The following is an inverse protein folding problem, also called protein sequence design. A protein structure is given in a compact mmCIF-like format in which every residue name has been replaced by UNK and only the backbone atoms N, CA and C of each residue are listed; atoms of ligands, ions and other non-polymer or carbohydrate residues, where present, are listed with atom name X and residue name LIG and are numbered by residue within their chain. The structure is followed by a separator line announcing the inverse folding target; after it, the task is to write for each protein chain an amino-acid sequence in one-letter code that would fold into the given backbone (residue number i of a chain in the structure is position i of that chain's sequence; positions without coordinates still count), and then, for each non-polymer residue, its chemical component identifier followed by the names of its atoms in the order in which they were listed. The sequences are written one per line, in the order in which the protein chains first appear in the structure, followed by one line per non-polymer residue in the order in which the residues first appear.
data_IF_614802869644
#
_entry.id   IF_614802869644
#
_cell.length_a   1.000
_cell.length_b   1.000
_cell.length_c   1.000
_cell.angle_alpha   90.00
_cell.angle_beta   90.00
_cell.angle_gamma   90.00
#
_symmetry.space_group_name_H-M   'P 1'
#
loop_
_entity.id
_entity.type
_entity.pdbx_description
1 polymer ?
#
# COMPACT_ATOMS: atom_id res chain seq x y z
N UNK A 1 -11.37 2.09 20.08
CA UNK A 1 -10.20 1.94 19.06
C UNK A 1 -10.96 1.70 17.51
N UNK A 2 -10.14 1.68 16.98
CA UNK A 2 -10.68 1.43 15.06
C UNK A 2 -9.96 0.64 13.91
N UNK A 3 -10.79 0.65 13.28
CA UNK A 3 -10.55 -0.80 12.61
C UNK A 3 -10.21 -0.80 10.69
N UNK A 4 -9.49 -1.12 10.08
CA UNK A 4 -9.81 -1.08 8.69
C UNK A 4 -9.26 -2.29 8.43
N UNK A 5 -9.83 -2.49 7.13
CA UNK A 5 -9.45 -3.42 6.30
C UNK A 5 -9.86 -2.89 4.93
N UNK A 6 -7.92 -3.16 4.49
CA UNK A 6 -7.26 -2.55 3.12
C UNK A 6 -7.11 -3.62 2.20
N UNK A 7 -6.82 -3.32 0.80
CA UNK A 7 -6.09 -4.22 -0.26
C UNK A 7 -5.42 -3.51 -0.62
N UNK A 8 -4.02 -3.64 -1.22
CA UNK A 8 -2.80 -3.32 -1.92
C UNK A 8 -2.09 -4.13 -3.11
N UNK A 9 -2.06 -3.70 -3.69
CA UNK A 9 -1.40 -4.15 -4.78
C UNK A 9 0.44 -3.82 -5.06
N UNK A 10 0.64 -4.86 -5.26
CA UNK A 10 2.38 -5.04 -5.64
C UNK A 10 2.83 -5.37 -6.84
N UNK A 11 3.17 -4.17 -7.75
CA UNK A 11 2.65 -4.48 -8.97
C UNK A 11 4.75 -4.28 -9.63
N UNK A 12 5.16 -5.22 -9.70
CA UNK A 12 6.58 -5.65 -9.93
C UNK A 12 7.18 -5.84 -11.31
N UNK A 13 7.24 -4.64 -12.19
CA UNK A 13 7.87 -5.13 -13.82
C UNK A 13 9.46 -4.58 -14.00
N UNK A 14 10.16 -5.48 -14.58
CA UNK A 14 11.67 -5.15 -14.60
C UNK A 14 12.27 -4.50 -13.51
N UNK A 15 12.22 -5.25 -12.16
CA UNK A 15 13.07 -4.99 -10.71
C UNK A 15 12.20 -3.39 -10.13
N UNK A 16 10.93 -2.97 -10.97
CA UNK A 16 10.55 -1.68 -10.29
C UNK A 16 9.48 -2.64 -9.75
N UNK A 17 9.04 -1.49 -8.74
CA UNK A 17 7.74 -1.65 -8.08
C UNK A 17 6.94 -0.20 -8.37
N UNK A 18 5.84 -0.31 -8.52
CA UNK A 18 4.77 1.17 -8.86
C UNK A 18 4.27 1.03 -6.86
N UNK A 19 5.15 2.66 -6.84
CA UNK A 19 4.58 2.83 -5.77
C UNK A 19 3.63 4.24 -5.59
N UNK A 20 3.08 5.10 -4.82
CA UNK A 20 2.21 5.96 -4.78
C UNK A 20 2.29 7.21 -3.96
N UNK A 21 2.76 8.46 -4.12
CA UNK A 21 3.23 8.88 -3.49
C UNK A 21 2.06 10.24 -2.54
N UNK A 22 1.83 9.76 -1.35
CA UNK A 22 0.45 9.97 -0.32
C UNK A 22 1.03 11.54 -0.03
N UNK A 23 0.31 12.71 -0.33
CA UNK A 23 0.70 13.82 -0.08
C UNK A 23 -0.69 14.12 1.13
N UNK A 24 -0.30 13.87 2.55
CA UNK A 24 -2.03 13.99 3.23
C UNK A 24 -1.99 15.67 3.63
N UNK A 25 -3.23 16.12 3.82
CA UNK A 25 -3.73 17.86 3.90
C UNK A 25 -2.84 18.14 5.51
N UNK A 26 -2.45 17.41 6.35
CA UNK A 26 -1.49 17.52 7.63
C UNK A 26 -0.19 16.70 7.30
N UNK A 27 1.10 17.06 7.48
CA UNK A 27 2.03 16.32 7.87
C UNK A 27 2.84 16.02 6.18
N UNK A 28 4.32 14.84 6.14
CA UNK A 28 5.07 15.21 5.01
C UNK A 28 4.42 14.08 4.34
N UNK A 29 4.66 14.28 3.36
CA UNK A 29 4.34 13.18 1.92
C UNK A 29 5.65 11.97 2.17
N UNK A 30 4.55 10.81 1.86
CA UNK A 30 6.02 9.39 1.72
C UNK A 30 4.98 8.34 0.16
N UNK A 31 5.85 7.58 0.45
CA UNK A 31 5.74 6.58 -0.50
C UNK A 31 4.89 5.21 0.17
N UNK A 32 3.74 4.99 -0.70
CA UNK A 32 3.25 3.78 -0.26
C UNK A 32 2.84 2.76 -1.27
N UNK A 33 2.25 1.56 -1.50
CA UNK A 33 1.50 0.92 -2.16
C UNK A 33 0.14 1.56 -2.39
N UNK A 34 -0.15 1.31 -3.99
CA UNK A 34 -1.19 1.66 -4.35
C UNK A 34 -2.41 0.75 -3.20
N UNK A 35 -3.33 1.56 -3.44
CA UNK A 35 -4.24 0.37 -2.25
C UNK A 35 -4.98 1.61 -1.17
N UNK A 36 -5.39 0.80 -1.02
CA UNK A 36 -6.77 1.39 0.31
C UNK A 36 -7.77 0.78 0.78
N UNK A 37 -9.09 1.35 1.50
CA UNK A 37 -10.22 1.07 2.28
C UNK A 37 -10.74 -0.57 1.14
N UNK A 38 -10.69 -1.23 1.50
CA UNK A 38 -12.08 -2.53 1.00
C UNK A 38 -14.11 -1.40 1.75
N UNK A 39 -14.59 -1.27 0.97
CA UNK A 39 -15.71 -1.03 1.41
C UNK A 39 -16.73 -1.66 1.52
N UNK A 40 -18.02 -1.23 2.23
CA UNK A 40 -19.00 -2.67 3.00
C UNK A 40 -19.41 -3.28 1.42
N UNK A 41 -19.56 -4.81 1.96
CA UNK A 41 -20.00 -5.31 0.62
C UNK A 41 -19.01 -5.10 -0.34
N UNK A 42 -17.88 -5.39 -0.10
CA UNK A 42 -16.61 -5.25 -1.98
C UNK A 42 -15.87 -6.07 -1.16
N UNK A 43 -15.61 -7.27 -1.97
CA UNK A 43 -14.49 -8.19 -2.01
C UNK A 43 -13.05 -7.62 -1.88
N UNK A 44 -12.44 -7.66 -1.28
CA UNK A 44 -10.76 -7.28 -1.22
C UNK A 44 -10.43 -7.18 -2.80
N UNK A 45 -10.52 -8.64 -3.24
CA UNK A 45 -9.78 -8.54 -4.77
C UNK A 45 -10.38 -7.81 -5.72
N UNK A 46 -11.91 -7.19 -5.56
CA UNK A 46 -12.37 -6.14 -6.60
C UNK A 46 -11.89 -4.50 -6.09
N UNK A 47 -11.63 -4.57 -4.65
CA UNK A 47 -10.82 -2.76 -4.13
C UNK A 47 -9.32 -2.76 -4.45
N UNK A 48 -8.93 -3.85 -4.72
CA UNK A 48 -8.14 -3.36 -5.50
C UNK A 48 -7.33 -2.98 -6.52
N UNK A 49 -8.21 -3.71 -7.68
CA UNK A 49 -8.58 -3.10 -8.76
C UNK A 49 -9.19 -1.63 -9.12
N UNK A 50 -10.16 -1.31 -8.12
CA UNK A 50 -10.75 -0.21 -7.85
C UNK A 50 -9.56 0.96 -7.53
N UNK A 51 -9.40 0.62 -6.63
CA UNK A 51 -8.17 1.25 -6.18
C UNK A 51 -6.85 2.09 -7.15
N UNK A 52 -6.27 1.09 -7.39
CA UNK A 52 -5.42 0.83 -8.32
C UNK A 52 -6.22 1.93 -9.27
N UNK A 53 -6.90 1.71 -10.23
CA UNK A 53 -7.88 2.82 -11.10
C UNK A 53 -8.01 4.23 -10.57
N UNK A 54 -8.20 4.39 -9.97
CA UNK A 54 -8.42 5.49 -8.40
C UNK A 54 -7.38 5.99 -8.50
N UNK A 55 -6.31 5.58 -7.85
CA UNK A 55 -5.00 6.29 -7.35
C UNK A 55 -3.68 6.52 -8.34
N UNK A 56 -3.97 5.32 -9.28
CA UNK A 56 -2.87 5.68 -10.56
C UNK A 56 -3.34 5.53 -11.71
N UNK A 57 -4.65 5.54 -12.25
CA UNK A 57 -5.04 6.00 -13.49
C UNK A 57 -4.90 5.02 -14.55
N UNK A 58 -4.36 3.44 -13.55
CA UNK A 58 -4.29 2.33 -14.51
C UNK A 58 -5.12 1.10 -14.43
N UNK A 59 -5.61 0.40 -15.66
CA UNK A 59 -6.29 -0.95 -15.44
C UNK A 59 -5.45 -2.38 -14.80
N UNK A 60 -5.35 -2.90 -14.00
CA UNK A 60 -4.84 -4.00 -13.52
C UNK A 60 -5.76 -5.07 -13.67
N UNK A 61 -4.96 -6.55 -13.53
CA UNK A 61 -5.28 -7.64 -13.25
C UNK A 61 -4.55 -8.02 -11.80
N UNK A 62 -5.57 -9.13 -11.14
CA UNK A 62 -4.80 -9.52 -10.13
C UNK A 62 -4.34 -11.15 -10.91
N UNK A 63 -2.87 -11.45 -10.18
CA UNK A 63 -2.47 -12.33 -10.12
C UNK A 63 -2.19 -13.58 -9.54
N UNK A 64 -1.81 -13.07 -8.36
CA UNK A 64 -2.31 -13.95 -7.41
C UNK A 64 -2.73 -13.39 -5.71
N UNK A 65 -2.86 -13.67 -4.29
CA UNK A 65 -2.79 -13.55 -3.43
C UNK A 65 -1.56 -13.71 -3.09
N UNK A 66 -0.58 -12.43 -2.24
CA UNK A 66 0.41 -12.43 -1.32
C UNK A 66 0.28 -13.19 -0.18
N UNK A 67 -0.49 -12.28 0.70
CA UNK A 67 -0.53 -12.72 1.79
C UNK A 67 -1.49 -11.52 2.80
N UNK A 68 -1.52 -11.81 3.59
CA UNK A 68 -2.22 -10.61 4.71
C UNK A 68 -1.60 -10.00 6.14
N UNK A 69 -1.36 -8.79 5.97
CA UNK A 69 -0.62 -7.94 6.93
C UNK A 69 -1.47 -7.60 8.00
N UNK A 70 -1.23 -7.50 9.33
CA UNK A 70 -2.28 -6.88 10.17
C UNK A 70 -1.33 -6.29 11.71
N UNK A 71 -1.46 -4.90 11.19
CA UNK A 71 -0.58 -4.13 12.68
C UNK A 71 -1.63 -3.15 13.37
N UNK A 72 -0.90 -2.79 14.24
CA UNK A 72 -1.49 -1.76 15.64
C UNK A 72 -0.96 -0.42 15.37
N UNK A 73 -1.63 0.66 15.17
CA UNK A 73 -1.21 1.91 15.22
C UNK A 73 -1.09 2.54 16.59
N UNK A 74 -0.40 3.01 17.29
CA UNK A 74 -0.67 3.40 18.91
C UNK A 74 -1.07 4.64 18.75
N UNK A 75 -1.70 5.70 19.88
CA UNK A 75 -2.58 6.77 19.67
C UNK A 75 -1.86 7.51 19.33
N UNK A 76 -0.29 7.85 19.83
CA UNK A 76 0.83 8.57 19.66
C UNK A 76 1.59 8.73 18.06
N UNK A 77 1.03 7.85 17.42
CA UNK A 77 1.97 7.09 16.11
C UNK A 77 0.87 7.51 14.61
N UNK A 78 -0.52 7.55 14.92
CA UNK A 78 -1.52 8.11 14.01
C UNK A 78 -1.27 9.30 13.73
N UNK A 79 -1.99 9.56 12.47
CA UNK A 79 -2.20 10.74 11.92
C UNK A 79 -3.22 11.50 12.37
N UNK A 80 -4.10 11.41 13.17
CA UNK A 80 -4.85 12.25 13.66
C UNK A 80 -4.78 11.93 15.37
N UNK A 81 -4.03 13.12 15.81
CA UNK A 81 -3.70 13.31 17.10
C UNK A 81 -5.11 12.97 17.91
N UNK A 82 -4.68 12.05 19.29
CA UNK A 82 -5.71 12.14 20.08
C UNK A 82 -6.72 11.39 19.91
N UNK A 83 -6.75 10.41 18.81
CA UNK A 83 -7.42 9.43 17.96
C UNK A 83 -7.16 7.95 19.25
N UNK A 84 -8.23 7.17 18.92
CA UNK A 84 -8.00 5.92 19.79
C UNK A 84 -6.61 4.89 19.09
N UNK A 85 -6.30 4.00 19.32
CA UNK A 85 -5.41 2.92 18.56
C UNK A 85 -6.26 2.27 17.52
N UNK A 86 -5.44 2.42 16.64
CA UNK A 86 -6.15 1.83 15.16
C UNK A 86 -5.40 0.33 14.68
N UNK A 87 -6.27 -0.59 14.39
CA UNK A 87 -5.97 -1.45 13.61
C UNK A 87 -6.04 -1.92 12.19
N UNK A 88 -4.99 -2.26 11.64
CA UNK A 88 -5.53 -1.80 9.80
C UNK A 88 -4.63 -3.81 9.76
N UNK A 89 -5.61 -4.00 8.79
CA UNK A 89 -5.69 -5.42 8.24
C UNK A 89 -5.76 -5.29 6.94
N UNK A 90 -4.16 -5.79 6.40
CA UNK A 90 -4.02 -5.71 4.77
C UNK A 90 -4.16 -6.77 4.64
N UNK A 91 -5.13 -6.93 3.02
CA UNK A 91 -4.79 -8.02 1.52
C UNK A 91 -3.89 -7.69 0.74
N UNK A 92 -2.85 -8.23 0.57
CA UNK A 92 -1.86 -8.07 -0.37
C UNK A 92 -2.16 -9.33 -1.40
N UNK A 93 -2.22 -8.09 -2.31
CA UNK A 93 -2.32 -9.04 -4.17
C UNK A 93 -0.63 -8.48 -5.02
N UNK A 94 -0.44 -9.57 -5.81
CA UNK A 94 0.25 -9.08 -6.92
C UNK A 94 -0.41 -9.05 -8.02
N UNK A 95 -0.44 -7.46 -8.98
CA UNK A 95 -0.86 -7.07 -9.95
C UNK A 95 -0.39 -6.64 -10.79
N UNK A 96 -0.67 -7.19 -12.16
CA UNK A 96 -0.34 -6.93 -13.49
C UNK A 96 -0.50 -5.29 -13.89
N UNK A 97 -0.08 -4.61 -14.28
CA UNK A 97 -1.03 -3.40 -15.14
C UNK A 97 -1.62 -3.69 -16.63
N UNK A 98 -2.40 -3.39 -16.77
CA UNK A 98 -2.84 -3.90 -18.44
C UNK A 98 -3.19 -2.55 -19.31
N UNK A 99 -3.51 -1.44 -18.39
CA UNK A 99 -3.80 -0.66 -19.29
C UNK A 99 -3.93 0.68 -18.76
N UNK A 100 -4.28 1.80 -19.34
CA UNK A 100 -4.26 3.20 -18.82
C UNK A 100 -2.95 3.83 -18.89
N UNK A 101 -3.25 5.06 -17.77
CA UNK A 101 -1.47 6.22 -17.92
C UNK A 101 -1.79 6.72 -16.27
N UNK A 102 -0.69 6.77 -16.22
CA UNK A 102 -0.21 7.10 -14.83
C UNK A 102 -0.45 8.64 -14.69
N UNK A 103 -1.58 8.87 -13.40
CA UNK A 103 -1.69 10.46 -13.00
C UNK A 103 -2.02 10.52 -12.07
N UNK A 104 -2.07 11.36 -11.64
CA UNK A 104 -2.45 11.99 -10.07
C UNK A 104 -3.81 11.95 -9.88
N UNK A 105 -4.35 11.29 -8.80
CA UNK A 105 -5.36 11.34 -8.32
C UNK A 105 -6.27 12.45 -8.39
N UNK A 106 -7.48 12.55 -9.40
CA UNK A 106 -8.04 13.49 -9.34
C UNK A 106 -9.21 13.82 -7.77
N UNK A 107 -9.48 14.43 -6.89
CA UNK A 107 -9.54 15.19 -5.57
C UNK A 107 -9.22 14.18 -4.51
N UNK A 108 -8.29 13.56 -4.60
CA UNK A 108 -7.70 12.61 -3.76
C UNK A 108 -6.29 12.69 -3.12
N UNK A 109 -5.35 11.96 -2.42
CA UNK A 109 -4.13 12.67 -1.67
C UNK A 109 -2.94 11.81 -2.29
N UNK A 110 -2.96 11.34 -3.61
CA UNK A 110 -2.23 10.75 -4.35
C UNK A 110 -1.56 11.57 -5.33
N UNK A 111 -0.40 12.27 -5.07
CA UNK A 111 0.08 13.04 -5.97
C UNK A 111 0.65 12.76 -7.09
N UNK A 112 1.14 11.12 -7.48
CA UNK A 112 1.84 11.02 -8.60
C UNK A 112 1.92 9.29 -8.12
N UNK A 113 2.77 8.98 -9.27
CA UNK A 113 2.73 7.46 -8.98
C UNK A 113 3.91 7.39 -9.83
N UNK A 114 4.80 5.79 -9.55
CA UNK A 114 6.07 6.20 -10.22
C UNK A 114 6.76 4.81 -9.77
N UNK A 115 7.00 4.23 -11.00
CA UNK A 115 7.79 2.68 -11.20
C UNK A 115 9.30 3.27 -10.76
N UNK A 116 9.68 2.45 -9.41
CA UNK A 116 10.56 3.06 -8.64
C UNK A 116 11.97 1.58 -8.59
N UNK A 117 13.06 1.70 -8.79
CA UNK A 117 13.60 0.31 -8.99
C UNK A 117 13.82 -0.04 -7.48
N UNK A 118 13.65 -0.99 -7.25
CA UNK A 118 13.08 -1.87 -6.20
C UNK A 118 14.68 -1.26 -5.21
N UNK A 119 16.05 -1.41 -5.23
CA UNK A 119 17.37 -0.88 -4.90
C UNK A 119 17.15 0.74 -4.34
N UNK A 120 16.50 1.39 -4.79
CA UNK A 120 16.04 2.90 -4.43
C UNK A 120 15.10 3.20 -3.13
N UNK A 121 14.07 2.04 -2.83
CA UNK A 121 13.04 1.89 -2.04
C UNK A 121 13.39 2.43 -0.85
N UNK A 122 14.71 2.07 -0.58
CA UNK A 122 15.39 2.11 1.01
C UNK A 122 15.63 3.42 1.24
N UNK A 123 15.62 4.40 0.26
CA UNK A 123 16.15 5.73 0.32
C UNK A 123 14.76 6.79 0.68
N UNK A 124 13.95 6.32 0.52
CA UNK A 124 12.53 6.36 0.29
C UNK A 124 11.64 7.11 1.63
N UNK A 125 10.99 8.23 2.04
CA UNK A 125 10.42 8.11 3.07
C UNK A 125 9.04 7.40 3.02
N UNK A 126 8.94 6.40 3.21
CA UNK A 126 7.36 5.18 2.80
C UNK A 126 6.93 4.41 4.25
N UNK A 127 5.76 4.19 3.47
CA UNK A 127 4.79 2.74 4.80
C UNK A 127 5.37 1.70 4.50
N UNK A 128 5.29 1.07 6.03
CA UNK A 128 6.21 -0.14 6.23
C UNK A 128 5.06 -0.93 5.25
N UNK A 129 4.07 -1.08 4.74
CA UNK A 129 3.44 -1.25 3.74
C UNK A 129 4.09 -1.72 2.62
N UNK A 130 4.96 -0.96 2.11
CA UNK A 130 5.59 -1.16 0.90
C UNK A 130 7.04 -2.40 1.00
N UNK A 131 7.57 -2.33 2.39
CA UNK A 131 8.84 -3.12 2.74
C UNK A 131 7.64 -4.81 3.18
N UNK A 132 6.52 -4.72 3.64
CA UNK A 132 5.65 -5.86 4.20
C UNK A 132 5.32 -6.34 2.29
N UNK A 133 5.22 -5.33 1.30
CA UNK A 133 5.00 -6.42 0.20
C UNK A 133 5.59 -6.71 -0.79
N UNK A 134 7.40 -6.25 -0.26
CA UNK A 134 8.17 -6.83 -1.13
C UNK A 134 8.69 -7.70 -0.74
N UNK A 135 8.39 -8.45 0.76
CA UNK A 135 8.94 -9.14 1.70
C UNK A 135 7.83 -10.33 0.70
N UNK A 136 6.89 -10.11 0.37
CA UNK A 136 5.68 -11.43 0.38
C UNK A 136 5.68 -11.42 -1.10
N UNK A 137 6.09 -10.46 -1.80
CA UNK A 137 6.46 -11.13 -3.49
C UNK A 137 7.64 -11.36 -3.31
N UNK A 138 8.88 -11.17 -2.75
CA UNK A 138 10.08 -11.90 -3.05
C UNK A 138 10.14 -13.38 -2.37
N UNK A 139 9.28 -13.51 -1.66
CA UNK A 139 9.24 -14.88 -0.32
C UNK A 139 8.51 -15.66 -0.78
N UNK A 140 6.97 -15.23 -1.28
CA UNK A 140 5.88 -15.92 -1.30
C UNK A 140 5.46 -17.10 -0.23
N UNK A 141 5.39 -16.99 0.88
CA UNK A 141 5.53 -17.88 1.62
C UNK A 141 3.79 -18.06 1.95
N UNK A 142 4.36 -19.85 1.92
CA UNK A 142 2.84 -20.32 1.73
C UNK A 142 1.85 -20.14 2.59
N UNK A 143 1.90 -19.21 3.95
CA UNK A 143 1.17 -18.77 4.89
C UNK A 143 0.40 -17.39 4.50
N UNK A 144 1.35 -16.90 3.68
CA UNK A 144 0.40 -15.63 3.39
C UNK A 144 1.14 -14.49 4.52
N UNK A 145 2.42 -14.95 5.51
CA UNK A 145 2.69 -14.25 6.41
C UNK A 145 4.14 -13.92 6.04
N UNK A 146 4.48 -12.63 6.86
CA UNK A 146 5.97 -12.18 7.43
C UNK A 146 6.41 -11.74 8.20
N UNK A 147 7.34 -11.69 8.84
CA UNK A 147 7.63 -10.64 9.77
C UNK A 147 7.17 -9.05 10.29
N UNK A 148 7.14 -9.21 10.99
CA UNK A 148 6.61 -7.71 11.05
C UNK A 148 7.76 -6.53 11.07
N UNK A 149 7.32 -5.73 10.49
CA UNK A 149 8.65 -4.24 10.25
C UNK A 149 8.64 -3.46 10.85
N UNK A 150 9.74 -3.50 11.45
CA UNK A 150 9.97 -2.37 12.90
C UNK A 150 9.97 -0.94 12.06
N UNK A 151 9.01 -0.05 12.52
CA UNK A 151 8.57 1.48 12.19
C UNK A 151 9.90 2.07 12.50
N UNK A 152 10.34 3.26 12.22
CA UNK A 152 11.72 4.17 12.32
C UNK A 152 12.32 4.69 11.36
N UNK A 153 13.28 5.92 11.59
CA UNK A 153 13.92 6.65 10.28
C UNK A 153 12.79 7.10 8.66
N UNK A 154 13.40 6.12 8.26
CA UNK A 154 12.74 6.50 6.77
C UNK A 154 11.26 5.77 6.85
N UNK A 155 11.17 4.89 7.41
CA UNK A 155 9.88 3.93 7.71
C UNK A 155 8.57 3.75 8.47
N UNK A 156 7.58 4.71 7.86
CA UNK A 156 6.40 5.01 9.04
C UNK A 156 5.35 4.25 8.96
N UNK A 157 4.07 4.38 10.06
CA UNK A 157 2.80 3.31 9.57
C UNK A 157 2.72 3.25 8.59
#
# INVERSE_FOLDING_TARGET
MSFRLAAYAVCIEGGRVLLARHVPSKGESNWTLPGGRVEHAEDPFDAVIREVAEETGCDAVVERLLGVDSRVIPPAERAIPGGPEHQNVGVFYQVRITGGQLRPEPNGEVAESVWTPIPDVACLRRSSLVDIGLALAQTLPATGHVAAVPVGGLIQH
#
